data_IF_237336145423
#
_entry.id   IF_237336145423
#
_cell.length_a   1.000
_cell.length_b   1.000
_cell.length_c   1.000
_cell.angle_alpha   90.00
_cell.angle_beta   90.00
_cell.angle_gamma   90.00
#
_symmetry.space_group_name_H-M   'P 1'
#
loop_
_entity.id
_entity.type
_entity.pdbx_description
1 polymer ?
#
# COMPACT_ATOMS: atom_id res chain seq x y z
N UNK A 1 12.64 -17.45 41.14
CA UNK A 1 13.60 -18.67 41.61
C UNK A 1 15.30 -18.50 40.54
N UNK A 2 16.30 -18.19 41.72
CA UNK A 2 17.09 -18.08 41.05
C UNK A 2 17.93 -19.30 40.86
N UNK A 3 18.20 -20.10 39.24
CA UNK A 3 18.67 -21.02 38.83
C UNK A 3 20.61 -21.18 39.14
N UNK A 4 21.24 -21.84 39.98
CA UNK A 4 22.35 -21.50 40.53
C UNK A 4 23.58 -22.56 39.21
N UNK A 5 22.92 -22.67 37.82
CA UNK A 5 23.45 -23.49 36.71
C UNK A 5 24.66 -22.52 36.00
N UNK A 6 26.00 -22.81 35.69
CA UNK A 6 26.21 -21.87 35.28
C UNK A 6 26.35 -21.99 34.14
N UNK A 7 25.95 -22.96 33.23
CA UNK A 7 25.39 -22.87 31.77
C UNK A 7 24.49 -22.11 31.61
N UNK A 8 23.37 -21.30 32.08
CA UNK A 8 22.60 -20.81 31.43
C UNK A 8 23.33 -19.06 32.16
N UNK A 9 24.04 -19.10 33.24
CA UNK A 9 24.58 -17.47 33.05
C UNK A 9 25.80 -16.97 32.06
N UNK A 10 26.14 -18.23 31.09
CA UNK A 10 27.09 -17.90 30.15
C UNK A 10 26.27 -17.04 28.91
N UNK A 11 25.35 -17.62 28.65
CA UNK A 11 24.33 -17.32 27.20
C UNK A 11 23.26 -15.67 27.68
N UNK A 12 24.01 -15.24 28.74
CA UNK A 12 22.92 -13.64 28.49
C UNK A 12 21.43 -13.49 28.64
N UNK A 13 20.35 -14.89 29.04
CA UNK A 13 19.20 -14.68 29.47
C UNK A 13 18.71 -14.43 30.80
N UNK A 14 19.49 -13.30 31.36
CA UNK A 14 18.93 -12.75 32.44
C UNK A 14 17.74 -11.42 32.24
N UNK A 15 16.41 -11.76 32.43
CA UNK A 15 15.94 -10.45 31.92
C UNK A 15 16.39 -9.17 32.63
N UNK A 16 17.33 -8.19 32.08
CA UNK A 16 17.34 -7.23 32.96
C UNK A 16 16.22 -6.27 32.75
N UNK A 17 15.25 -6.18 34.07
CA UNK A 17 14.40 -5.31 34.59
C UNK A 17 15.44 -4.32 34.94
N UNK A 18 15.94 -3.39 33.97
CA UNK A 18 16.86 -2.26 34.03
C UNK A 18 15.89 -0.99 33.32
N UNK A 19 15.06 -0.45 34.49
CA UNK A 19 14.47 0.65 34.57
C UNK A 19 15.84 1.53 34.00
N UNK A 20 15.35 2.63 32.97
CA UNK A 20 16.04 3.55 32.47
C UNK A 20 15.81 4.66 33.72
N UNK A 21 16.93 4.79 34.00
CA UNK A 21 16.55 6.01 34.90
C UNK A 21 16.66 7.08 33.48
N UNK A 22 15.65 8.41 34.17
CA UNK A 22 16.42 9.75 33.75
C UNK A 22 16.38 10.58 34.83
N UNK A 23 17.66 11.58 34.60
CA UNK A 23 18.31 11.94 35.48
C UNK A 23 19.27 11.40 36.17
N UNK A 24 20.72 11.62 35.68
CA UNK A 24 22.28 11.70 36.52
C UNK A 24 22.78 13.00 35.86
N UNK A 25 23.35 13.77 36.49
CA UNK A 25 24.12 15.00 36.07
C UNK A 25 25.69 14.10 35.90
N UNK A 26 26.76 14.96 35.00
CA UNK A 26 27.73 14.63 34.88
C UNK A 26 28.72 15.03 35.45
N UNK A 27 29.34 14.00 36.06
CA UNK A 27 30.31 13.73 36.72
C UNK A 27 31.48 13.64 35.81
N UNK A 28 32.53 14.54 36.22
CA UNK A 28 33.61 14.60 35.25
C UNK A 28 34.90 14.49 36.57
N UNK A 29 35.93 13.88 35.58
CA UNK A 29 37.13 13.77 36.83
C UNK A 29 37.90 12.13 37.14
N UNK A 30 39.26 12.19 36.81
CA UNK A 30 40.06 11.51 37.63
C UNK A 30 40.34 9.82 37.29
N UNK A 31 41.88 9.32 36.92
CA UNK A 31 41.92 8.11 36.53
C UNK A 31 42.41 7.42 38.00
N UNK A 32 41.41 6.88 38.11
CA UNK A 32 41.46 5.55 39.74
C UNK A 32 42.16 4.39 39.14
N UNK A 33 43.68 4.30 39.53
CA UNK A 33 44.48 3.48 39.67
C UNK A 33 44.32 2.17 40.49
N UNK A 34 44.02 0.78 39.65
CA UNK A 34 43.18 -0.25 40.43
C UNK A 34 44.91 -1.01 41.08
N UNK A 35 44.87 -0.47 42.19
CA UNK A 35 45.97 -1.25 43.16
C UNK A 35 46.62 -3.03 42.63
N UNK A 36 46.16 -3.94 41.84
CA UNK A 36 46.44 -5.09 41.53
C UNK A 36 46.37 -5.64 40.06
N UNK A 37 46.95 -4.68 39.71
CA UNK A 37 47.48 -5.03 38.10
C UNK A 37 48.86 -5.78 38.42
N UNK A 38 48.99 -6.70 38.48
CA UNK A 38 49.76 -8.30 38.08
C UNK A 38 50.31 -8.20 37.28
N UNK A 39 52.11 -7.67 37.37
CA UNK A 39 52.92 -8.30 35.64
C UNK A 39 52.25 -9.07 34.96
N UNK A 40 52.20 -8.75 33.89
CA UNK A 40 51.62 -9.88 32.73
C UNK A 40 52.71 -9.63 31.63
N UNK A 41 53.62 -10.53 31.36
CA UNK A 41 54.95 -10.72 30.93
C UNK A 41 54.78 -11.26 29.48
N UNK A 42 53.16 -11.18 28.59
CA UNK A 42 52.90 -11.74 26.97
C UNK A 42 52.22 -10.52 26.70
N UNK A 43 51.74 -9.55 27.23
CA UNK A 43 51.82 -8.28 26.55
C UNK A 43 52.60 -7.61 25.32
N UNK A 44 52.85 -8.57 24.56
CA UNK A 44 53.82 -8.08 23.28
C UNK A 44 52.89 -7.91 22.30
N UNK A 45 52.78 -6.68 21.53
CA UNK A 45 52.01 -7.19 20.23
C UNK A 45 50.71 -6.11 20.21
N UNK A 46 50.21 -5.59 21.04
CA UNK A 46 48.66 -4.84 21.08
C UNK A 46 48.95 -3.60 19.64
N UNK A 47 49.52 -3.90 18.45
CA UNK A 47 48.64 -2.52 17.54
C UNK A 47 47.54 -2.15 17.86
N UNK A 48 47.91 -0.46 17.85
CA UNK A 48 46.64 0.40 18.22
C UNK A 48 45.95 0.67 17.10
N UNK A 49 44.71 -0.16 17.56
CA UNK A 49 43.81 -0.23 16.23
C UNK A 49 43.19 0.98 16.19
N UNK A 50 43.23 1.96 14.99
CA UNK A 50 42.40 3.20 14.89
C UNK A 50 40.97 2.78 14.44
N UNK A 51 40.12 2.88 16.00
CA UNK A 51 38.97 2.69 15.57
C UNK A 51 38.26 3.92 15.40
N UNK A 52 38.06 3.61 13.49
CA UNK A 52 37.24 3.82 12.66
C UNK A 52 35.52 4.50 13.41
N UNK A 53 35.69 6.17 13.63
CA UNK A 53 34.79 6.69 13.87
C UNK A 53 33.19 5.89 13.39
N UNK A 54 32.37 5.30 14.18
CA UNK A 54 31.24 5.05 14.01
C UNK A 54 30.34 5.64 12.87
N UNK A 55 30.58 5.22 12.27
CA UNK A 55 29.52 5.29 10.66
C UNK A 55 28.36 5.81 11.16
N UNK A 56 27.67 6.71 10.93
CA UNK A 56 26.58 7.02 11.49
C UNK A 56 25.76 6.62 10.65
N UNK A 57 24.99 5.64 10.54
CA UNK A 57 23.26 5.40 10.21
C UNK A 57 22.66 6.49 10.12
N UNK A 58 22.22 6.66 9.14
CA UNK A 58 21.00 7.88 9.44
C UNK A 58 20.05 7.01 9.54
N UNK A 59 19.23 7.45 11.00
CA UNK A 59 18.31 7.14 11.66
C UNK A 59 17.17 7.29 10.67
N UNK A 60 16.51 6.03 9.88
CA UNK A 60 15.59 6.72 8.99
C UNK A 60 14.47 7.08 10.12
N UNK A 61 13.50 8.27 9.93
CA UNK A 61 12.69 8.61 11.06
C UNK A 61 11.34 7.47 10.55
N UNK A 62 10.73 6.96 11.84
CA UNK A 62 9.50 6.33 11.57
C UNK A 62 8.77 7.10 10.65
N UNK A 63 7.72 5.98 10.05
CA UNK A 63 6.10 6.38 9.53
C UNK A 63 5.36 7.17 10.13
N UNK A 64 4.95 8.32 9.92
CA UNK A 64 4.01 9.11 10.28
C UNK A 64 2.64 9.17 9.17
N UNK A 65 1.54 9.40 9.89
CA UNK A 65 0.00 9.56 9.18
C UNK A 65 0.48 11.01 8.10
N UNK A 66 0.84 11.74 8.53
CA UNK A 66 1.21 13.18 7.20
C UNK A 66 1.92 12.76 6.41
N UNK A 67 2.75 11.60 6.76
CA UNK A 67 4.03 11.04 5.71
C UNK A 67 3.02 10.04 4.52
N UNK A 68 1.60 9.65 4.99
CA UNK A 68 1.02 8.74 4.38
C UNK A 68 -0.06 9.63 3.77
N UNK A 69 -1.11 10.69 4.29
CA UNK A 69 -1.90 11.69 3.63
C UNK A 69 -1.19 12.51 2.29
N UNK A 70 0.00 12.88 2.65
CA UNK A 70 1.02 13.37 1.66
C UNK A 70 1.17 13.17 0.38
N UNK A 71 1.54 11.88 0.60
CA UNK A 71 1.85 10.66 -0.12
C UNK A 71 0.82 10.20 -1.31
N UNK A 72 -0.56 9.72 -0.47
CA UNK A 72 -1.81 9.75 -1.31
C UNK A 72 -1.78 10.43 -1.88
N UNK A 73 -2.28 12.23 -1.31
CA UNK A 73 -2.33 13.25 -2.01
C UNK A 73 -1.80 13.50 -3.52
N UNK A 74 -0.55 12.74 -3.13
CA UNK A 74 0.51 12.91 -4.32
C UNK A 74 -0.03 11.98 -5.29
N UNK A 75 0.17 10.63 -4.93
CA UNK A 75 -0.28 9.47 -5.90
C UNK A 75 -1.45 9.89 -6.76
N UNK A 76 -2.36 10.36 -5.77
CA UNK A 76 -3.74 10.67 -6.42
C UNK A 76 -4.21 11.51 -7.25
N UNK A 77 -3.22 12.46 -7.00
CA UNK A 77 -2.77 14.10 -7.76
C UNK A 77 -2.43 13.80 -8.93
N UNK A 78 -1.33 12.74 -9.10
CA UNK A 78 -0.89 11.94 -9.93
C UNK A 78 -1.59 11.34 -10.96
N UNK A 79 -2.22 10.44 -10.60
CA UNK A 79 -3.79 9.76 -11.25
C UNK A 79 -4.40 11.22 -11.84
N UNK A 80 -5.20 11.91 -11.09
CA UNK A 80 -5.82 12.83 -11.93
C UNK A 80 -4.82 13.74 -12.83
N UNK A 81 -3.96 14.10 -13.10
CA UNK A 81 -3.83 15.14 -13.71
C UNK A 81 -3.21 13.88 -15.40
N UNK A 82 -3.14 12.21 -15.02
CA UNK A 82 -2.63 11.75 -15.99
C UNK A 82 -4.44 11.23 -16.84
N UNK A 83 -5.19 11.36 -15.66
CA UNK A 83 -6.57 11.35 -16.21
C UNK A 83 -7.50 12.53 -17.17
N UNK A 84 -6.66 13.63 -16.38
CA UNK A 84 -6.99 15.22 -17.20
C UNK A 84 -6.49 14.84 -18.82
N UNK A 85 -5.00 14.61 -18.70
CA UNK A 85 -4.50 14.44 -20.28
C UNK A 85 -4.87 13.29 -21.04
N UNK A 86 -5.47 12.16 -19.90
CA UNK A 86 -5.95 10.81 -21.34
C UNK A 86 -7.79 11.24 -22.09
N UNK A 87 -7.83 12.03 -21.28
CA UNK A 87 -9.50 12.72 -21.24
C UNK A 87 -9.07 13.70 -22.75
N UNK A 88 -8.37 14.23 -22.56
CA UNK A 88 -8.42 15.62 -23.26
C UNK A 88 -7.51 14.85 -24.94
N UNK A 89 -6.92 14.25 -24.72
CA UNK A 89 -5.68 13.69 -26.01
C UNK A 89 -5.96 12.50 -26.65
N UNK A 90 -6.70 11.47 -25.72
CA UNK A 90 -6.31 9.88 -26.29
C UNK A 90 -7.82 9.19 -25.94
N UNK A 91 -9.23 10.22 -25.82
CA UNK A 91 -10.47 9.56 -26.15
C UNK A 91 -10.90 8.98 -27.50
N UNK A 92 -10.15 9.57 -28.35
CA UNK A 92 -10.37 8.91 -29.88
C UNK A 92 -9.07 7.44 -30.29
N UNK A 93 -8.01 7.65 -29.28
CA UNK A 93 -7.10 7.01 -29.59
C UNK A 93 -7.48 5.52 -28.70
N UNK A 94 -7.85 4.94 -28.47
CA UNK A 94 -7.98 4.00 -27.00
C UNK A 94 -6.78 2.88 -27.60
N UNK A 95 -6.54 2.82 -28.43
CA UNK A 95 -5.44 1.88 -28.17
C UNK A 95 -3.77 2.30 -27.54
N UNK A 96 -3.51 3.40 -28.08
CA UNK A 96 -2.34 3.92 -27.17
C UNK A 96 -3.01 4.31 -25.48
N UNK A 97 -4.00 4.43 -25.41
CA UNK A 97 -4.85 4.58 -23.55
C UNK A 97 -4.50 2.89 -23.00
N UNK A 98 -4.83 1.82 -23.68
CA UNK A 98 -4.99 0.43 -23.31
C UNK A 98 -3.71 -0.17 -23.14
N UNK A 99 -2.58 0.52 -24.49
CA UNK A 99 -1.25 0.22 -24.41
C UNK A 99 -0.64 1.16 -22.54
N UNK A 100 -0.58 1.86 -22.58
CA UNK A 100 -0.74 2.82 -21.15
C UNK A 100 -0.92 1.78 -20.30
N UNK A 101 -2.14 1.56 -20.18
CA UNK A 101 -2.70 0.57 -18.99
C UNK A 101 -2.40 -0.96 -18.88
N UNK A 102 -1.94 -1.16 -19.76
CA UNK A 102 -0.81 -2.74 -19.73
C UNK A 102 0.22 -2.18 -19.42
N UNK A 103 1.10 -0.99 -19.77
CA UNK A 103 2.68 -0.60 -18.57
C UNK A 103 2.30 -0.57 -17.25
N UNK A 104 0.78 0.55 -17.02
CA UNK A 104 0.22 0.77 -15.86
C UNK A 104 0.45 -0.89 -14.81
N UNK A 105 -0.32 -1.54 -15.29
CA UNK A 105 -0.18 -2.57 -14.74
C UNK A 105 0.62 -3.77 -14.51
N UNK A 106 1.66 -3.82 -15.13
CA UNK A 106 3.05 -4.08 -14.92
C UNK A 106 3.60 -3.65 -14.05
N UNK A 107 3.94 -2.42 -14.28
CA UNK A 107 4.51 -1.42 -12.88
C UNK A 107 3.91 -1.72 -11.87
N UNK A 108 2.61 -1.50 -11.82
CA UNK A 108 2.25 -2.00 -10.53
C UNK A 108 2.36 -3.19 -9.53
N UNK A 109 2.60 -4.23 -10.60
CA UNK A 109 2.89 -5.53 -9.92
C UNK A 109 4.58 -5.75 -9.83
N UNK A 110 5.39 -5.29 -10.60
CA UNK A 110 6.51 -4.84 -10.49
C UNK A 110 6.83 -4.13 -8.54
N UNK A 111 5.72 -3.12 -8.43
CA UNK A 111 6.33 -2.57 -7.47
C UNK A 111 5.41 -3.80 -6.25
N UNK A 112 4.24 -4.28 -6.30
CA UNK A 112 4.17 -5.62 -5.83
C UNK A 112 4.75 -6.56 -5.29
N UNK A 113 5.88 -7.13 -6.07
CA UNK A 113 6.50 -8.32 -5.66
C UNK A 113 7.89 -7.51 -5.38
N UNK A 114 8.41 -5.74 -5.65
CA UNK A 114 9.47 -5.43 -4.91
C UNK A 114 9.38 -5.00 -3.22
N UNK A 115 10.29 -5.22 -2.56
CA UNK A 115 10.56 -5.32 -1.22
C UNK A 115 10.63 -3.70 -0.71
N UNK A 116 10.97 -3.24 -1.49
CA UNK A 116 11.33 -1.76 -1.23
C UNK A 116 10.46 -0.93 -2.25
N UNK A 117 9.63 0.09 -1.16
CA UNK A 117 8.70 1.57 -2.17
C UNK A 117 10.21 1.66 -2.86
N UNK A 118 9.35 2.27 -4.38
CA UNK A 118 10.05 3.21 -5.25
C UNK A 118 9.16 4.16 -5.43
N UNK A 119 9.36 5.28 -5.17
CA UNK A 119 8.30 7.05 -5.57
C UNK A 119 8.54 6.56 -7.15
N UNK A 120 9.38 6.22 -7.30
CA UNK A 120 9.68 6.67 -9.47
C UNK A 120 8.65 5.53 -9.78
N UNK A 121 8.55 4.62 -9.25
CA UNK A 121 7.57 3.35 -9.63
C UNK A 121 6.21 4.04 -9.61
N UNK A 122 5.92 4.09 -8.45
CA UNK A 122 4.39 4.56 -7.91
C UNK A 122 4.29 5.79 -8.70
N UNK A 123 4.74 6.65 -8.84
CA UNK A 123 4.54 8.02 -10.05
C UNK A 123 4.44 7.51 -11.47
N UNK A 124 4.94 6.68 -12.15
CA UNK A 124 5.10 6.21 -13.08
C UNK A 124 3.67 5.68 -13.24
N UNK A 125 3.58 4.43 -12.48
CA UNK A 125 2.19 3.79 -12.63
C UNK A 125 0.85 4.99 -12.39
N UNK A 126 0.98 5.85 -11.32
CA UNK A 126 0.10 6.57 -11.08
C UNK A 126 0.08 7.54 -12.67
N UNK A 127 0.73 8.28 -13.16
CA UNK A 127 0.43 8.72 -14.34
C UNK A 127 -0.28 7.94 -15.39
N UNK A 128 0.52 6.74 -16.18
CA UNK A 128 0.08 5.77 -16.97
C UNK A 128 -1.38 5.09 -16.87
N UNK A 129 -1.62 4.83 -15.82
CA UNK A 129 -3.24 4.44 -14.78
C UNK A 129 -4.33 5.32 -15.31
N UNK A 130 -3.39 6.70 -14.69
CA UNK A 130 -4.20 7.98 -14.99
C UNK A 130 -5.00 8.49 -15.86
N UNK A 131 -3.61 8.16 -17.12
CA UNK A 131 -3.71 8.35 -18.78
C UNK A 131 -5.22 7.22 -19.55
N UNK A 132 -4.79 6.31 -18.66
CA UNK A 132 -5.67 5.08 -19.61
C UNK A 132 -7.12 5.21 -18.53
N UNK A 133 -7.45 5.77 -17.41
CA UNK A 133 -8.80 5.89 -17.07
C UNK A 133 -9.19 7.04 -17.21
N UNK A 134 -8.45 8.28 -17.90
CA UNK A 134 -9.30 9.50 -18.48
C UNK A 134 -9.55 8.70 -20.07
N UNK A 135 -8.80 8.69 -20.46
CA UNK A 135 -8.80 8.09 -21.99
C UNK A 135 -10.39 7.39 -22.01
N UNK A 136 -10.74 6.45 -21.04
CA UNK A 136 -12.00 5.32 -21.01
C UNK A 136 -12.72 6.34 -20.95
N UNK A 137 -12.53 7.04 -19.54
CA UNK A 137 -13.82 7.86 -19.05
C UNK A 137 -14.33 8.74 -20.29
N UNK A 138 -13.30 9.29 -20.57
CA UNK A 138 -14.28 10.72 -22.47
C UNK A 138 -14.45 10.07 -23.18
N UNK A 139 -14.23 8.69 -23.39
CA UNK A 139 -14.51 7.72 -24.66
C UNK A 139 -15.95 7.63 -23.60
N UNK A 140 -16.46 6.97 -23.11
CA UNK A 140 -17.63 6.71 -22.59
C UNK A 140 -18.62 7.87 -22.60
N UNK A 141 -17.51 8.99 -21.48
CA UNK A 141 -18.31 9.91 -21.57
C UNK A 141 -19.57 10.74 -23.20
N UNK A 142 -18.51 10.66 -23.71
CA UNK A 142 -19.25 10.67 -25.36
C UNK A 142 -19.76 9.92 -25.83
N UNK A 143 -20.49 8.74 -25.28
CA UNK A 143 -21.56 8.20 -25.86
C UNK A 143 -22.86 8.79 -25.18
N UNK A 144 -23.77 8.92 -25.89
CA UNK A 144 -24.97 9.68 -25.58
C UNK A 144 -25.89 9.01 -24.09
N UNK A 145 -25.67 7.77 -23.83
CA UNK A 145 -26.47 7.15 -22.62
C UNK A 145 -25.63 7.34 -21.65
N UNK A 146 -24.22 7.42 -21.56
CA UNK A 146 -23.38 7.42 -20.68
C UNK A 146 -22.64 9.24 -20.24
N UNK A 147 -23.21 10.03 -20.66
CA UNK A 147 -22.92 11.05 -20.22
C UNK A 147 -23.01 11.38 -18.69
N UNK A 148 -21.89 12.12 -18.19
CA UNK A 148 -22.06 11.80 -16.88
C UNK A 148 -21.28 11.05 -16.07
N UNK A 149 -21.56 10.19 -16.60
CA UNK A 149 -21.21 8.65 -15.77
C UNK A 149 -19.83 9.16 -15.42
N UNK A 150 -18.86 9.07 -15.54
CA UNK A 150 -17.55 9.05 -15.03
C UNK A 150 -17.24 10.15 -13.35
N UNK A 151 -18.18 11.43 -13.66
CA UNK A 151 -18.37 12.32 -12.45
C UNK A 151 -18.73 11.12 -11.58
N UNK A 152 -20.10 10.70 -12.06
CA UNK A 152 -20.48 9.95 -11.11
C UNK A 152 -19.94 8.48 -9.93
N UNK A 153 -19.14 8.29 -10.91
CA UNK A 153 -17.75 6.97 -10.25
C UNK A 153 -17.30 7.58 -9.22
N UNK A 154 -16.56 9.11 -9.55
CA UNK A 154 -15.57 9.62 -8.76
C UNK A 154 -16.63 9.87 -7.52
N UNK A 155 -17.59 10.37 -7.74
CA UNK A 155 -18.57 10.88 -6.43
C UNK A 155 -18.78 9.74 -5.82
N UNK A 156 -19.59 8.66 -6.56
CA UNK A 156 -19.44 7.49 -5.67
C UNK A 156 -18.31 6.70 -5.16
N UNK A 157 -17.31 6.52 -5.63
CA UNK A 157 -16.09 6.33 -5.12
C UNK A 157 -15.60 6.89 -3.41
N UNK A 158 -15.41 8.44 -3.82
CA UNK A 158 -15.58 9.30 -3.08
C UNK A 158 -16.39 9.17 -1.67
N UNK A 159 -17.53 9.10 -2.34
CA UNK A 159 -18.52 8.75 -1.08
C UNK A 159 -18.35 7.12 -0.23
N UNK A 160 -17.38 6.16 -0.74
CA UNK A 160 -17.45 4.76 -0.20
C UNK A 160 -16.47 5.13 0.53
N UNK A 161 -15.21 5.90 0.03
CA UNK A 161 -13.52 6.68 0.73
C UNK A 161 -14.32 6.85 1.65
N UNK A 162 -14.96 7.65 1.77
CA UNK A 162 -15.56 8.60 3.32
C UNK A 162 -16.14 7.92 3.87
N UNK A 163 -16.78 6.94 3.53
CA UNK A 163 -18.07 5.94 4.48
C UNK A 163 -16.86 4.78 5.12
N UNK A 164 -16.30 4.80 4.89
CA UNK A 164 -14.88 3.39 5.19
C UNK A 164 -14.69 4.26 5.78
N UNK A 165 -13.82 5.34 5.88
CA UNK A 165 -13.02 6.03 6.46
C UNK A 165 -13.42 6.20 8.13
N UNK A 166 -14.80 6.85 7.69
CA UNK A 166 -15.25 7.04 9.15
C UNK A 166 -15.82 6.22 10.27
N UNK A 167 -16.15 4.72 9.22
CA UNK A 167 -16.72 3.12 9.69
C UNK A 167 -15.35 2.63 10.51
N UNK A 168 -14.04 3.13 10.05
CA UNK A 168 -13.04 2.40 10.36
C UNK A 168 -12.62 3.36 11.70
N UNK A 169 -12.38 4.76 11.43
CA UNK A 169 -12.41 5.92 12.82
C UNK A 169 -12.73 5.50 13.89
N UNK A 170 -14.35 5.16 13.78
CA UNK A 170 -15.13 4.97 14.95
C UNK A 170 -15.15 3.66 15.18
N UNK A 171 -14.18 2.62 14.67
CA UNK A 171 -14.24 1.31 15.38
C UNK A 171 -15.01 0.29 14.99
N UNK A 172 -16.50 0.81 14.25
CA UNK A 172 -17.47 0.17 13.89
C UNK A 172 -16.41 -0.98 13.18
N UNK A 173 -15.59 -1.17 12.47
CA UNK A 173 -15.04 -1.89 11.45
C UNK A 173 -13.54 -2.29 12.07
N UNK A 174 -14.14 -3.80 12.44
CA UNK A 174 -12.18 -4.21 12.93
C UNK A 174 -11.70 -4.84 11.94
N UNK A 175 -10.78 -4.70 11.53
CA UNK A 175 -9.82 -5.58 10.62
C UNK A 175 -9.06 -6.79 11.90
N UNK A 176 -9.40 -7.98 11.75
CA UNK A 176 -8.73 -9.00 11.86
C UNK A 176 -7.91 -10.02 11.19
N UNK A 177 -7.01 -10.83 11.43
CA UNK A 177 -6.50 -11.54 10.51
C UNK A 177 -7.13 -12.43 9.77
N UNK A 178 -8.68 -12.96 10.33
CA UNK A 178 -9.32 -13.56 9.75
C UNK A 178 -9.89 -12.78 8.25
N UNK A 179 -10.81 -11.69 8.84
CA UNK A 179 -11.26 -10.85 8.11
C UNK A 179 -10.32 -10.67 6.78
N UNK A 180 -8.95 -10.57 7.15
CA UNK A 180 -7.58 -10.26 6.00
C UNK A 180 -7.64 -11.24 4.86
N UNK A 181 -7.58 -12.61 5.61
CA UNK A 181 -7.52 -14.06 4.85
C UNK A 181 -8.89 -13.68 3.67
N UNK A 182 -10.09 -13.68 4.53
CA UNK A 182 -10.97 -14.03 3.36
C UNK A 182 -11.33 -12.87 2.78
N UNK A 183 -10.76 -11.69 2.97
CA UNK A 183 -11.08 -10.67 2.09
C UNK A 183 -9.82 -11.36 0.77
N UNK A 184 -9.02 -11.48 1.31
CA UNK A 184 -7.85 -12.12 -0.17
C UNK A 184 -8.39 -13.17 -0.89
N UNK A 185 -8.95 -14.22 0.02
CA UNK A 185 -9.46 -15.33 -0.60
C UNK A 185 -10.77 -15.00 -1.73
N UNK A 186 -11.99 -14.01 -1.33
CA UNK A 186 -12.47 -13.54 -2.04
C UNK A 186 -12.02 -12.77 -3.26
N UNK A 187 -11.60 -11.77 -3.01
CA UNK A 187 -10.79 -10.95 -4.22
C UNK A 187 -9.92 -12.07 -5.56
N UNK A 188 -9.48 -12.90 -4.58
CA UNK A 188 -8.74 -14.24 -5.67
C UNK A 188 -9.72 -14.79 -6.29
N UNK A 189 -11.13 -15.31 -5.76
CA UNK A 189 -11.94 -15.47 -6.34
C UNK A 189 -12.77 -14.56 -7.32
N UNK A 190 -13.22 -13.50 -6.93
CA UNK A 190 -13.52 -12.41 -8.04
C UNK A 190 -12.55 -12.38 -9.10
N UNK A 191 -11.22 -12.48 -8.95
CA UNK A 191 -10.20 -11.78 -10.35
C UNK A 191 -9.80 -13.42 -10.79
N UNK A 192 -10.36 -14.24 -10.23
CA UNK A 192 -10.04 -15.71 -11.28
C UNK A 192 -11.21 -15.85 -12.54
N UNK A 193 -12.70 -15.27 -11.72
CA UNK A 193 -13.92 -15.97 -12.60
C UNK A 193 -13.86 -14.63 -13.28
N UNK A 194 -13.28 -13.50 -13.22
CA UNK A 194 -13.17 -12.15 -14.28
C UNK A 194 -11.98 -13.08 -15.41
N UNK A 195 -10.98 -13.29 -15.13
CA UNK A 195 -10.21 -13.61 -16.35
C UNK A 195 -10.95 -15.33 -16.47
N UNK A 196 -11.47 -16.27 -16.10
CA UNK A 196 -12.43 -16.86 -16.81
C UNK A 196 -13.27 -16.68 -17.86
N UNK A 197 -14.30 -15.83 -17.32
CA UNK A 197 -14.95 -14.70 -18.30
C UNK A 197 -13.84 -13.92 -19.55
N UNK A 198 -13.30 -13.74 -19.00
CA UNK A 198 -12.20 -12.78 -20.69
C UNK A 198 -11.61 -13.99 -21.45
N UNK A 199 -11.35 -14.77 -20.52
CA UNK A 199 -11.07 -16.43 -21.73
C UNK A 199 -12.00 -16.90 -22.58
N UNK A 200 -13.24 -16.59 -21.86
CA UNK A 200 -14.50 -17.06 -22.49
C UNK A 200 -14.91 -16.70 -23.81
N UNK A 201 -14.43 -14.76 -23.48
CA UNK A 201 -14.69 -13.93 -24.39
C UNK A 201 -13.74 -14.39 -25.67
N UNK A 202 -12.41 -14.44 -25.03
CA UNK A 202 -11.56 -14.63 -26.11
C UNK A 202 -11.27 -16.08 -26.90
N UNK A 203 -11.94 -16.93 -26.48
CA UNK A 203 -12.05 -18.10 -27.21
C UNK A 203 -13.13 -18.84 -27.60
N UNK A 204 -14.41 -18.54 -27.08
CA UNK A 204 -15.96 -18.99 -27.20
C UNK A 204 -16.80 -18.18 -28.13
N UNK A 205 -16.18 -16.37 -28.66
CA UNK A 205 -16.81 -15.81 -29.22
C UNK A 205 -18.80 -15.49 -28.65
N UNK A 206 -18.62 -14.20 -28.24
CA UNK A 206 -20.21 -13.23 -27.33
C UNK A 206 -19.39 -12.70 -26.48
N UNK A 207 -20.54 -12.27 -25.52
CA UNK A 207 -20.46 -11.68 -24.50
C UNK A 207 -20.32 -11.66 -23.28
N UNK A 208 -19.49 -13.26 -23.70
CA UNK A 208 -18.38 -14.18 -22.05
C UNK A 208 -19.42 -14.94 -21.68
N UNK A 209 -19.40 -14.79 -20.13
CA UNK A 209 -20.21 -15.85 -19.45
C UNK A 209 -21.57 -14.93 -18.91
N UNK A 210 -21.62 -13.51 -19.56
CA UNK A 210 -22.79 -12.82 -19.44
C UNK A 210 -22.58 -12.00 -18.04
N UNK A 211 -21.62 -12.06 -17.17
CA UNK A 211 -21.02 -11.16 -16.04
C UNK A 211 -21.01 -9.62 -16.31
N UNK A 212 -20.68 -9.22 -17.77
CA UNK A 212 -20.87 -7.73 -18.01
C UNK A 212 -21.91 -6.92 -18.15
N UNK A 213 -23.43 -7.51 -18.47
CA UNK A 213 -24.42 -7.26 -19.27
C UNK A 213 -25.63 -7.73 -18.25
N UNK A 214 -26.60 -7.12 -17.80
CA UNK A 214 -27.95 -7.33 -17.41
C UNK A 214 -27.52 -7.84 -15.93
N UNK A 215 -28.86 -8.19 -15.00
CA UNK A 215 -28.45 -8.55 -13.70
C UNK A 215 -27.71 -8.89 -13.16
N UNK A 216 -27.32 -9.93 -13.51
CA UNK A 216 -25.98 -10.77 -13.19
C UNK A 216 -24.28 -9.97 -13.24
N UNK A 217 -24.41 -8.99 -13.96
CA UNK A 217 -23.51 -8.01 -14.20
C UNK A 217 -23.60 -6.92 -13.09
N UNK A 218 -24.88 -6.26 -12.78
CA UNK A 218 -25.18 -5.06 -11.86
C UNK A 218 -24.30 -6.41 -10.16
N UNK A 219 -24.86 -7.43 -10.32
CA UNK A 219 -24.30 -8.25 -8.61
C UNK A 219 -23.29 -8.10 -8.65
N UNK A 220 -22.10 -8.49 -9.91
CA UNK A 220 -20.67 -8.63 -9.77
C UNK A 220 -20.31 -7.10 -9.60
N UNK A 221 -20.58 -6.35 -10.25
CA UNK A 221 -20.32 -4.80 -9.86
C UNK A 221 -20.40 -4.59 -8.46
N UNK A 222 -21.66 -4.74 -7.67
CA UNK A 222 -21.71 -4.71 -6.56
C UNK A 222 -21.08 -4.91 -5.75
N UNK A 223 -20.94 -6.75 -5.86
CA UNK A 223 -19.62 -7.67 -5.26
C UNK A 223 -18.30 -7.05 -5.61
N UNK A 224 -18.04 -6.36 -6.40
CA UNK A 224 -16.56 -5.69 -6.94
C UNK A 224 -16.26 -4.56 -6.10
N UNK A 225 -17.67 -3.63 -5.67
CA UNK A 225 -17.27 -2.06 -4.67
C UNK A 225 -17.01 -2.86 -3.97
N UNK A 226 -18.01 -3.35 -3.45
CA UNK A 226 -18.09 -4.03 -1.81
C UNK A 226 -16.90 -4.68 -1.37
N UNK A 227 -16.17 -5.09 -2.19
CA UNK A 227 -14.82 -5.91 -2.50
C UNK A 227 -13.85 -4.61 -2.44
N UNK A 228 -13.50 -3.69 -2.96
CA UNK A 228 -13.05 -2.98 -2.95
C UNK A 228 -13.06 -1.70 -1.46
N UNK A 229 -14.38 -2.13 -1.00
CA UNK A 229 -14.37 -1.09 0.71
C UNK A 229 -13.96 -1.78 1.17
N UNK A 230 -14.07 -3.21 1.29
CA UNK A 230 -13.06 -3.95 2.50
C UNK A 230 -11.34 -3.90 2.27
N UNK A 231 -10.85 -3.88 0.87
CA UNK A 231 -10.14 -3.58 0.81
C UNK A 231 -9.24 -2.27 1.17
N UNK A 232 -10.57 -0.90 1.29
CA UNK A 232 -9.85 0.26 2.08
C UNK A 232 -9.76 -0.28 3.19
N UNK A 233 -10.27 -1.38 4.16
CA UNK A 233 -10.65 -1.26 5.59
C UNK A 233 -9.12 -2.14 5.97
N UNK A 234 -8.66 -2.69 4.78
CA UNK A 234 -7.15 -3.20 5.01
C UNK A 234 -6.21 -2.54 5.22
N UNK A 235 -6.11 -1.52 3.74
CA UNK A 235 -5.44 -0.59 3.56
C UNK A 235 -4.98 0.57 5.15
N UNK A 236 -6.56 0.70 5.32
CA UNK A 236 -6.38 1.57 6.54
C UNK A 236 -5.71 1.03 7.88
N UNK A 237 -5.99 -0.56 7.75
CA UNK A 237 -5.02 -1.34 8.84
C UNK A 237 -3.93 -1.16 8.63
N UNK A 238 -3.19 -1.63 7.17
CA UNK A 238 -1.53 -1.24 6.77
C UNK A 238 -1.34 -0.15 7.50
N UNK A 239 -2.15 0.40 7.25
CA UNK A 239 -1.34 2.11 7.92
C UNK A 239 -1.21 2.25 9.19
N UNK A 240 -2.42 1.83 9.73
CA UNK A 240 -2.26 2.14 11.61
C UNK A 240 -1.32 1.35 11.39
N UNK A 241 -1.09 -0.21 11.90
CA UNK A 241 -0.31 -1.31 11.93
C UNK A 241 1.41 -0.62 11.57
N UNK A 242 1.51 -0.27 10.32
CA UNK A 242 2.56 0.29 10.20
C UNK A 242 3.48 1.99 11.22
N UNK A 243 2.38 2.43 11.27
CA UNK A 243 2.74 4.03 12.14
C UNK A 243 2.97 3.33 13.43
N UNK A 244 2.02 2.42 14.18
CA UNK A 244 2.13 1.98 15.42
C UNK A 244 3.22 0.70 15.59
N UNK A 245 3.77 -0.02 14.79
CA UNK A 245 5.04 -0.80 14.82
C UNK A 245 6.51 0.07 14.42
N UNK A 246 6.08 1.47 13.80
CA UNK A 246 7.43 2.54 13.78
C UNK A 246 7.84 2.16 12.01
N UNK A 247 6.61 1.63 11.11
CA UNK A 247 7.63 1.29 10.55
C UNK A 247 8.97 2.40 9.20
N UNK A 248 9.36 2.49 8.60
CA UNK A 248 10.84 2.76 8.24
C UNK A 248 9.17 4.30 7.03
N UNK A 249 10.11 5.37 7.28
CA UNK A 249 9.19 6.93 6.15
C UNK A 249 9.21 5.93 5.30
N UNK A 250 9.72 5.38 4.36
CA UNK A 250 9.98 4.95 2.93
C UNK A 250 8.37 4.17 2.98
N UNK A 251 8.06 3.13 3.87
CA UNK A 251 7.00 2.74 3.78
C UNK A 251 5.45 3.13 3.02
N UNK A 252 5.55 4.30 3.75
CA UNK A 252 4.01 5.36 3.00
C UNK A 252 3.95 5.22 1.82
N UNK A 253 4.86 5.16 0.91
CA UNK A 253 4.54 4.86 -0.30
C UNK A 253 4.10 3.83 -0.84
N UNK A 254 4.15 2.87 0.21
CA UNK A 254 3.77 1.56 -0.65
C UNK A 254 2.02 1.56 -0.09
N UNK A 255 1.86 2.18 1.08
CA UNK A 255 0.82 2.58 2.18
C UNK A 255 -0.23 3.73 0.53
N UNK A 256 0.04 4.52 0.70
CA UNK A 256 0.13 5.38 -0.62
C UNK A 256 -0.52 4.93 -2.06
N UNK A 257 0.34 4.03 -2.22
CA UNK A 257 0.13 3.28 -3.08
C UNK A 257 -0.71 2.43 -3.39
N UNK A 258 -1.12 1.11 -2.41
CA UNK A 258 -2.63 0.41 -2.00
C UNK A 258 -3.69 0.97 -1.99
N UNK A 259 -3.72 2.20 -1.28
CA UNK A 259 -4.83 3.21 -1.36
C UNK A 259 -5.21 3.91 -2.63
N UNK A 260 -4.21 4.30 -3.43
CA UNK A 260 -4.53 4.50 -4.47
C UNK A 260 -4.86 3.48 -5.66
N UNK A 261 -4.49 2.00 -5.82
CA UNK A 261 -4.86 1.12 -6.59
C UNK A 261 -6.28 0.54 -5.95
N UNK A 262 -6.71 0.73 -4.63
CA UNK A 262 -7.80 0.72 -4.26
C UNK A 262 -8.99 1.45 -4.26
N UNK A 263 -8.64 2.48 -4.69
CA UNK A 263 -9.64 3.89 -5.09
C UNK A 263 -9.79 3.58 -6.89
N UNK A 264 -8.67 3.34 -7.68
CA UNK A 264 -8.66 3.17 -9.10
C UNK A 264 -9.54 1.66 -8.90
N UNK A 265 -9.74 0.96 -8.38
CA UNK A 265 -10.63 -0.56 -8.52
C UNK A 265 -11.88 -0.01 -8.09
N UNK A 266 -11.84 0.64 -6.73
CA UNK A 266 -13.88 0.94 -6.80
C UNK A 266 -14.01 1.79 -7.78
N UNK A 267 -13.23 2.60 -8.64
CA UNK A 267 -13.69 3.52 -9.83
C UNK A 267 -14.27 2.82 -10.75
N UNK A 268 -13.02 2.32 -11.47
CA UNK A 268 -13.38 0.89 -12.26
C UNK A 268 -14.87 0.40 -12.48
N UNK A 269 -15.43 -0.04 -11.08
CA UNK A 269 -16.61 -1.33 -10.52
C UNK A 269 -17.57 -0.14 -10.68
N UNK A 270 -17.53 0.80 -10.43
CA UNK A 270 -18.40 2.07 -10.04
C UNK A 270 -19.03 2.42 -11.72
N UNK A 271 -17.86 2.61 -12.30
CA UNK A 271 -17.78 2.97 -13.72
C UNK A 271 -18.84 2.03 -14.53
N UNK A 272 -18.33 0.63 -14.33
CA UNK A 272 -19.28 -0.54 -14.69
C UNK A 272 -20.52 -0.49 -14.28
N UNK A 273 -20.70 -0.36 -13.47
CA UNK A 273 -21.76 -0.69 -12.34
C UNK A 273 -23.30 0.48 -12.89
N UNK A 274 -22.89 2.00 -13.20
CA UNK A 274 -23.30 3.00 -14.00
C UNK A 274 -23.81 2.80 -15.82
N UNK A 275 -22.20 1.91 -16.02
CA UNK A 275 -22.52 1.53 -17.47
C UNK A 275 -23.88 0.85 -17.51
N UNK A 276 -24.14 -0.32 -17.16
CA UNK A 276 -24.77 -1.28 -17.12
C UNK A 276 -25.86 -0.99 -16.92
N UNK A 277 -26.22 0.04 -15.71
CA UNK A 277 -27.05 0.44 -15.44
C UNK A 277 -28.06 1.39 -16.45
N UNK A 278 -27.39 2.18 -17.14
CA UNK A 278 -27.60 2.91 -18.40
C UNK A 278 -27.74 2.29 -19.38
N UNK A 279 -26.76 1.45 -20.09
CA UNK A 279 -26.75 0.65 -21.21
C UNK A 279 -27.88 -0.26 -21.54
N UNK A 280 -28.40 -0.55 -20.87
CA UNK A 280 -29.49 -2.16 -21.09
C UNK A 280 -30.94 -0.88 -21.09
#
# INVERSE_FOLDING_TARGET
>A
MRSSNPVFSRRGFSRDTGYAGFNAPPQAGGPTANPYAGTNPYAQGAQPTTQAPPQYVPQTRPMTMDDVVTRTGLTLGTVVVGATLGWLFLTENLGFAVGAGLVAMVLGLVQSFKRKPSPALILSYAVLEGVFLGALSGYLNGLPKMNGAPMQAVLGTMAVFVAMLVAYKTRIVRVTARFTRFVLIAALGFVLLSLVNLAFMAFGGGDGLGFRSGGLGILFGVVGVVLGALFLALDFKQVEDGIAYGAPREESWLAAFGLTLTLVWIYMEMLRLISILRGD
#
